data_IF_558728152783
#
_entry.id   IF_558728152783
#
_cell.length_a   1.000
_cell.length_b   1.000
_cell.length_c   1.000
_cell.angle_alpha   90.00
_cell.angle_beta   90.00
_cell.angle_gamma   90.00
#
_symmetry.space_group_name_H-M   'P 1'
#
loop_
_entity.id
_entity.type
_entity.pdbx_description
1 polymer ?
#
# COMPACT_ATOMS: atom_id res chain seq x y z
N UNK A 1 -3.32 7.21 -9.73
CA UNK A 1 -2.82 5.85 -9.99
C UNK A 1 -3.75 4.71 -8.77
N UNK A 2 -4.86 4.07 -9.24
CA UNK A 2 -5.25 3.23 -8.03
C UNK A 2 -4.02 2.42 -7.54
N UNK A 3 -4.15 2.52 -6.36
CA UNK A 3 -2.98 1.84 -5.10
C UNK A 3 -3.73 0.59 -4.70
N UNK A 4 -3.93 0.00 -5.89
CA UNK A 4 -4.17 -2.05 -5.92
C UNK A 4 -3.13 -2.37 -7.16
N UNK A 5 -2.78 -3.20 -5.96
CA UNK A 5 -1.67 -4.28 -6.67
C UNK A 5 -2.29 -5.36 -7.80
N UNK A 6 -1.50 -5.96 -8.63
CA UNK A 6 -2.30 -6.61 -9.76
C UNK A 6 -2.30 -7.99 -9.03
N UNK A 7 -1.82 -8.14 -8.28
CA UNK A 7 -2.58 -9.86 -7.41
C UNK A 7 -3.60 -9.38 -6.45
N UNK A 8 -4.22 -7.80 -6.50
CA UNK A 8 -5.17 -7.87 -5.81
C UNK A 8 -6.46 -8.47 -5.51
N UNK A 9 -7.35 -8.99 -4.83
CA UNK A 9 -8.10 -8.82 -5.15
C UNK A 9 -9.62 -7.89 -6.14
N UNK A 10 -10.01 -8.40 -6.95
CA UNK A 10 -10.84 -7.59 -8.19
C UNK A 10 -11.81 -6.44 -6.90
N UNK A 11 -12.29 -7.01 -6.07
CA UNK A 11 -12.98 -6.13 -5.31
C UNK A 11 -12.34 -5.20 -4.11
N UNK A 12 -10.85 -5.22 -3.96
CA UNK A 12 -9.71 -3.97 -3.48
C UNK A 12 -10.47 -2.98 -3.94
N UNK A 13 -10.30 -2.09 -2.67
CA UNK A 13 -10.87 -0.45 -2.60
C UNK A 13 -9.78 0.47 -2.79
N UNK A 14 -8.26 -0.47 -2.92
CA UNK A 14 -7.18 0.14 -2.84
C UNK A 14 -6.67 0.98 -1.75
N UNK A 15 -5.58 0.58 -1.51
CA UNK A 15 -4.94 1.39 -0.14
C UNK A 15 -5.58 2.41 0.40
N UNK A 16 -4.92 3.26 -0.84
CA UNK A 16 -5.34 4.75 -0.23
C UNK A 16 -6.88 5.22 -0.69
N UNK A 17 -7.77 4.22 -0.98
CA UNK A 17 -8.89 4.82 -0.66
C UNK A 17 -9.87 5.00 0.70
N UNK A 18 -10.95 5.83 0.59
CA UNK A 18 -11.26 6.47 1.94
C UNK A 18 -12.21 4.80 2.64
N UNK A 19 -12.63 4.09 1.87
CA UNK A 19 -13.06 2.28 2.21
C UNK A 19 -11.75 1.14 2.27
N UNK A 20 -10.61 1.95 2.31
CA UNK A 20 -9.54 0.77 2.54
C UNK A 20 -9.97 0.50 4.41
N UNK A 21 -10.05 -1.11 4.25
CA UNK A 21 -9.98 -1.50 5.76
C UNK A 21 -11.47 -1.84 5.52
N UNK A 22 -12.27 -0.93 5.53
CA UNK A 22 -13.66 -0.74 5.98
C UNK A 22 -15.03 -1.29 5.00
N UNK A 23 -14.74 -1.88 3.78
CA UNK A 23 -15.50 -2.48 2.60
C UNK A 23 -15.55 -3.83 3.26
N UNK A 24 -16.82 -4.36 2.64
CA UNK A 24 -16.88 -5.84 3.10
C UNK A 24 -15.74 -6.36 2.52
N UNK A 25 -15.54 -6.27 1.14
CA UNK A 25 -14.62 -7.16 0.55
C UNK A 25 -12.61 -7.02 1.52
N UNK A 26 -12.94 -6.05 2.20
CA UNK A 26 -11.36 -6.22 3.12
C UNK A 26 -11.71 -7.47 4.53
N UNK A 27 -13.08 -7.61 4.77
CA UNK A 27 -13.49 -8.62 5.65
C UNK A 27 -12.16 -10.42 5.68
N UNK A 28 -11.48 -10.32 6.48
CA UNK A 28 -10.29 -11.35 6.71
C UNK A 28 -8.83 -10.96 6.27
N UNK A 29 -9.16 -9.70 5.55
CA UNK A 29 -7.57 -9.53 5.00
C UNK A 29 -6.57 -9.03 6.49
N UNK A 30 -5.57 -9.98 6.72
CA UNK A 30 -4.74 -9.59 7.40
C UNK A 30 -4.23 -8.07 7.73
N UNK A 31 -4.48 -6.92 6.76
CA UNK A 31 -3.80 -5.94 7.16
C UNK A 31 -5.35 -4.95 7.22
N UNK A 32 -6.28 -5.96 7.36
CA UNK A 32 -7.51 -4.65 7.53
C UNK A 32 -7.29 -4.09 8.30
N UNK A 33 -6.99 -3.89 9.62
CA UNK A 33 -6.96 -2.77 11.05
C UNK A 33 -6.49 -1.62 9.99
N UNK A 34 -4.67 -1.84 9.79
CA UNK A 34 -3.92 -0.92 8.95
C UNK A 34 -4.73 -0.52 7.71
N UNK A 35 -5.47 -0.81 6.64
CA UNK A 35 -5.63 -0.26 5.91
C UNK A 35 -6.54 0.53 6.84
N UNK A 36 -7.60 0.38 7.77
CA UNK A 36 -8.58 1.18 7.95
C UNK A 36 -8.48 2.11 8.44
N UNK A 37 -6.97 2.28 9.58
CA UNK A 37 -6.35 3.51 10.06
C UNK A 37 -6.30 4.95 9.40
N UNK A 38 -5.91 4.25 7.80
CA UNK A 38 -5.01 5.30 6.79
C UNK A 38 -4.26 5.76 6.90
N UNK A 39 -3.48 5.36 7.96
CA UNK A 39 -2.09 5.48 8.31
C UNK A 39 -0.65 5.19 7.27
N UNK A 40 -0.21 6.22 6.46
CA UNK A 40 0.87 5.70 5.49
C UNK A 40 1.80 6.54 6.53
N UNK A 41 2.53 5.54 7.33
CA UNK A 41 3.83 6.27 7.73
C UNK A 41 4.91 5.81 6.73
N UNK A 42 5.91 7.16 6.93
CA UNK A 42 6.58 7.30 5.94
C UNK A 42 7.92 6.19 6.69
N UNK A 43 8.91 5.98 5.82
CA UNK A 43 9.99 4.73 6.24
C UNK A 43 10.78 6.13 6.01
N UNK A 44 11.09 6.74 7.87
CA UNK A 44 12.46 7.35 8.18
C UNK A 44 13.83 7.30 7.26
N UNK A 45 14.33 5.82 6.93
CA UNK A 45 15.58 5.42 5.77
C UNK A 45 15.27 5.73 4.52
N UNK A 46 13.68 6.14 3.95
CA UNK A 46 13.48 6.19 2.66
C UNK A 46 14.36 7.29 1.65
N UNK A 47 15.55 8.24 2.08
CA UNK A 47 16.54 9.03 1.31
C UNK A 47 17.61 8.06 1.66
N UNK A 48 17.78 7.60 2.70
CA UNK A 48 19.04 6.71 2.39
C UNK A 48 19.12 5.32 1.54
N UNK A 49 17.68 4.51 1.54
CA UNK A 49 16.93 3.63 0.62
C UNK A 49 17.28 4.19 -1.21
N UNK A 50 16.78 5.43 -1.11
CA UNK A 50 17.25 5.77 -2.63
C UNK A 50 18.78 6.33 -3.04
N UNK A 51 19.17 6.81 -2.06
CA UNK A 51 20.76 6.81 -2.34
C UNK A 51 21.94 5.32 -2.65
N UNK A 52 21.24 4.49 -1.83
CA UNK A 52 21.81 3.09 -2.67
C UNK A 52 21.09 2.93 -3.37
N UNK A 53 19.60 3.04 -3.62
CA UNK A 53 18.83 2.17 -5.13
C UNK A 53 19.43 3.12 -6.40
N UNK A 54 20.14 4.20 -6.16
CA UNK A 54 20.53 5.51 -7.22
C UNK A 54 21.28 4.68 -8.64
N UNK A 55 22.37 4.06 -8.22
CA UNK A 55 23.21 3.61 -9.30
C UNK A 55 22.54 2.16 -10.00
N UNK A 56 21.22 1.69 -9.37
CA UNK A 56 20.97 0.44 -10.13
C UNK A 56 19.72 0.73 -11.47
N UNK A 57 20.02 0.95 -12.46
CA UNK A 57 19.29 0.77 -13.99
C UNK A 57 18.44 -0.10 -14.47
N UNK A 58 17.35 0.30 -14.43
CA UNK A 58 16.32 -0.64 -14.90
C UNK A 58 16.48 -0.84 -16.11
N UNK A 59 16.32 -2.21 -16.80
CA UNK A 59 16.19 -3.12 -18.20
C UNK A 59 14.64 -2.15 -18.58
#
# INVERSE_FOLDING_TARGET
>A
MSDIPENAPESCPGTGSENAGKASGCAGCPNQKVCASGEKPVDPNIDEIRARMSGIKHK
#
